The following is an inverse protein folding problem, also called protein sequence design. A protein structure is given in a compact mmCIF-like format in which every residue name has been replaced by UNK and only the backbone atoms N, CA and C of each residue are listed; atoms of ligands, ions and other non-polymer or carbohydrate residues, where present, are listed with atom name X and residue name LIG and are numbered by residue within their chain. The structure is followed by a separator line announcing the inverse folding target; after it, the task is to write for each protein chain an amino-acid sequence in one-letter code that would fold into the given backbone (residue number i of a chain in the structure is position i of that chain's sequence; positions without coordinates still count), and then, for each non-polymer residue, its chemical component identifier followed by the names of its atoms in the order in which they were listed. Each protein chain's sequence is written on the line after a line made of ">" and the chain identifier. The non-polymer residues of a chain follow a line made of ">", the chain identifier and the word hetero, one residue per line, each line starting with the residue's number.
data_IF_833731103943
#
_entry.id   IF_833731103943
#
_cell.length_a   1.000
_cell.length_b   1.000
_cell.length_c   1.000
_cell.angle_alpha   90.00
_cell.angle_beta   90.00
_cell.angle_gamma   90.00
#
_symmetry.space_group_name_H-M   'P 1'
#
loop_
_entity.id
_entity.type
_entity.pdbx_description
1 polymer ?
#
# COMPACT_ATOMS: atom_id res chain seq x y z
N UNK A 1 -12.02 -7.57 3.72
CA UNK A 1 -11.39 -7.69 4.25
C UNK A 1 -11.61 -7.92 5.60
N UNK A 2 -11.69 -9.05 6.39
CA UNK A 2 -11.66 -9.63 7.44
C UNK A 2 -11.19 -9.27 8.88
N UNK A 3 -11.92 -9.18 9.80
CA UNK A 3 -10.99 -8.09 11.16
C UNK A 3 -10.99 -9.40 11.90
N UNK A 4 -9.96 -9.65 12.32
CA UNK A 4 -9.28 -10.84 13.99
C UNK A 4 -9.31 -10.01 15.00
N UNK A 5 -10.37 -10.77 15.76
CA UNK A 5 -10.00 -10.61 17.12
C UNK A 5 -9.40 -11.58 18.44
N UNK A 6 -8.99 -11.14 19.41
CA UNK A 6 -8.35 -11.90 20.40
C UNK A 6 -9.18 -13.27 20.88
N UNK A 7 -8.28 -14.84 20.72
CA UNK A 7 -9.31 -15.74 20.71
C UNK A 7 -10.42 -15.52 21.74
N UNK A 8 -10.44 -14.91 22.71
CA UNK A 8 -11.69 -15.21 23.74
C UNK A 8 -12.74 -13.85 23.17
N UNK A 9 -12.67 -13.49 22.25
CA UNK A 9 -13.71 -12.22 21.49
C UNK A 9 -13.66 -13.62 20.59
N UNK A 10 -13.41 -13.84 19.55
CA UNK A 10 -13.63 -14.66 19.24
C UNK A 10 -14.87 -15.77 19.17
N UNK A 11 -14.59 -16.39 20.19
CA UNK A 11 -15.64 -17.85 20.97
C UNK A 11 -16.42 -16.94 21.17
N UNK A 12 -16.24 -15.66 22.14
CA UNK A 12 -17.46 -15.05 22.36
C UNK A 12 -18.48 -14.18 21.52
N UNK A 13 -18.11 -14.41 20.17
CA UNK A 13 -18.60 -13.66 19.06
C UNK A 13 -19.44 -15.00 18.06
N UNK A 14 -18.68 -16.38 18.23
CA UNK A 14 -18.96 -17.60 18.07
C UNK A 14 -20.10 -18.40 18.59
N UNK A 15 -20.17 -17.75 19.70
CA UNK A 15 -20.94 -17.99 21.18
C UNK A 15 -22.14 -17.08 21.16
N UNK A 16 -22.64 -16.01 20.24
CA UNK A 16 -23.20 -14.98 20.38
C UNK A 16 -23.47 -14.38 21.42
N UNK A 17 -22.18 -14.35 22.36
CA UNK A 17 -21.85 -13.22 23.58
C UNK A 17 -21.62 -12.30 22.67
N UNK A 18 -21.10 -12.18 21.85
CA UNK A 18 -20.22 -10.69 21.17
C UNK A 18 -20.95 -10.42 19.86
N UNK A 19 -20.84 -8.99 19.41
CA UNK A 19 -21.44 -8.94 17.55
C UNK A 19 -20.42 -8.35 17.14
N UNK A 20 -20.03 -8.58 16.26
CA UNK A 20 -19.28 -7.72 15.43
C UNK A 20 -20.03 -6.26 14.89
N UNK A 21 -19.25 -5.26 14.98
CA UNK A 21 -19.72 -3.70 14.38
C UNK A 21 -19.70 -3.83 13.12
N UNK A 22 -21.15 -3.41 12.34
CA UNK A 22 -21.14 -3.16 11.05
C UNK A 22 -21.47 -1.35 10.81
N UNK A 23 -21.10 -1.09 10.01
CA UNK A 23 -21.66 0.01 9.45
C UNK A 23 -23.57 0.22 8.86
N UNK A 24 -24.03 1.08 8.53
CA UNK A 24 -25.35 1.21 8.02
C UNK A 24 -25.24 0.53 6.53
N UNK A 25 -24.09 0.51 5.91
CA UNK A 25 -24.19 0.03 4.64
C UNK A 25 -23.23 -1.85 4.45
N UNK A 26 -23.57 -2.38 5.88
CA UNK A 26 -23.08 -4.18 5.91
C UNK A 26 -21.60 -3.74 6.11
N UNK A 27 -20.65 -2.60 6.12
CA UNK A 27 -19.50 -2.90 6.17
C UNK A 27 -18.83 -3.09 7.59
N UNK A 28 -17.73 -4.26 7.87
CA UNK A 28 -17.39 -4.15 9.24
C UNK A 28 -16.84 -3.63 9.58
N UNK A 29 -16.35 -3.24 10.92
CA UNK A 29 -15.45 -2.55 11.79
C UNK A 29 -14.96 -3.12 12.84
N UNK A 30 -13.73 -3.33 12.68
CA UNK A 30 -13.00 -4.01 13.68
C UNK A 30 -13.08 -3.33 15.17
N UNK A 31 -14.40 -3.18 15.47
CA UNK A 31 -14.71 -3.41 16.95
C UNK A 31 -16.11 -4.78 17.20
N UNK A 32 -16.11 -4.63 18.61
CA UNK A 32 -17.17 -5.67 19.22
C UNK A 32 -17.50 -5.15 20.16
N UNK A 33 -19.03 -5.71 20.69
CA UNK A 33 -19.95 -5.05 21.30
C UNK A 33 -20.54 -6.54 22.18
N UNK A 34 -20.72 -6.35 23.10
CA UNK A 34 -21.94 -6.96 23.91
C UNK A 34 -23.01 -7.41 23.92
N UNK A 35 -23.86 -8.76 23.29
CA UNK A 35 -25.03 -8.74 22.80
C UNK A 35 -26.00 -8.06 23.94
N UNK A 36 -25.81 -8.54 24.80
CA UNK A 36 -26.89 -8.28 25.67
C UNK A 36 -26.48 -6.60 26.45
N UNK A 37 -25.63 -6.04 26.19
CA UNK A 37 -25.49 -4.91 27.34
C UNK A 37 -25.19 -3.66 26.26
N UNK A 38 -24.82 -3.72 24.66
CA UNK A 38 -24.61 -2.80 24.02
C UNK A 38 -23.25 -2.50 24.09
N UNK A 39 -22.59 -2.58 25.50
CA UNK A 39 -21.04 -2.08 25.44
C UNK A 39 -20.44 -2.72 24.44
N UNK A 40 -19.36 -1.71 23.92
CA UNK A 40 -18.14 -2.14 23.61
C UNK A 40 -17.18 -2.79 23.99
N UNK A 41 -16.58 -4.13 23.78
CA UNK A 41 -15.89 -5.08 24.44
C UNK A 41 -14.17 -5.06 24.33
N UNK A 42 -14.19 -4.86 22.84
CA UNK A 42 -12.99 -5.04 22.03
C UNK A 42 -12.85 -4.62 20.81
N UNK A 43 -11.61 -3.97 19.90
CA UNK A 43 -11.73 -3.68 19.06
C UNK A 43 -10.16 -5.13 18.13
N UNK A 44 -10.68 -5.52 17.02
CA UNK A 44 -9.28 -5.96 16.02
C UNK A 44 -7.94 -6.30 16.63
N UNK A 45 -7.52 -6.81 16.33
CA UNK A 45 -6.37 -7.65 16.88
C UNK A 45 -5.08 -7.48 14.99
N UNK A 46 -5.97 -7.92 14.36
CA UNK A 46 -5.60 -8.08 13.37
C UNK A 46 -6.61 -8.10 12.03
N UNK A 47 -6.11 -8.33 10.87
CA UNK A 47 -7.05 -8.39 9.72
C UNK A 47 -6.37 -9.66 8.69
N UNK A 48 -7.35 -9.88 7.84
CA UNK A 48 -7.34 -10.85 6.77
C UNK A 48 -7.94 -10.24 5.37
N UNK A 49 -6.92 -10.41 4.32
CA UNK A 49 -7.35 -9.56 3.04
C UNK A 49 -6.92 -10.93 1.72
N UNK A 50 -7.53 -11.63 1.02
CA UNK A 50 -7.21 -12.94 0.24
C UNK A 50 -6.72 -13.72 1.22
N UNK A 51 -7.18 -14.64 1.95
CA UNK A 51 -6.64 -15.08 2.81
C UNK A 51 -5.21 -15.14 3.81
N UNK A 52 -4.72 -13.75 3.93
CA UNK A 52 -3.36 -13.39 3.98
C UNK A 52 -3.41 -12.10 5.11
N UNK A 53 -2.82 -12.39 6.49
CA UNK A 53 -2.81 -11.38 6.94
C UNK A 53 -2.21 -9.96 6.39
N UNK A 54 -3.10 -8.98 7.00
CA UNK A 54 -2.68 -7.47 6.14
C UNK A 54 -1.69 -7.05 6.36
N UNK A 55 -0.70 -6.80 5.42
CA UNK A 55 0.38 -6.21 5.79
C UNK A 55 0.83 -4.94 4.60
N UNK A 56 0.49 -3.86 5.09
CA UNK A 56 0.41 -2.93 3.68
C UNK A 56 2.08 -2.58 3.45
N UNK A 57 2.31 -2.33 2.38
CA UNK A 57 3.11 -1.50 1.97
C UNK A 57 3.56 -0.08 2.66
N UNK A 58 2.97 0.81 2.43
CA UNK A 58 3.25 2.24 2.51
C UNK A 58 2.99 2.40 3.97
N UNK A 59 2.22 1.68 4.83
CA UNK A 59 2.36 2.11 6.59
C UNK A 59 1.15 1.08 7.18
N UNK A 60 2.41 0.37 8.05
CA UNK A 60 1.64 -0.54 8.89
C UNK A 60 0.92 0.19 10.23
N UNK A 61 0.21 1.01 9.93
CA UNK A 61 -0.72 1.35 11.03
C UNK A 61 -1.30 0.30 11.28
N UNK A 62 -1.00 0.14 12.83
CA UNK A 62 -2.19 -0.75 13.82
C UNK A 62 -3.25 -0.12 13.81
N UNK A 63 -4.09 -0.42 12.80
CA UNK A 63 -5.49 -0.28 13.12
C UNK A 63 -5.29 0.90 14.32
N UNK A 64 -5.76 2.06 13.63
CA UNK A 64 -6.35 3.60 14.40
C UNK A 64 -7.94 3.42 15.33
N UNK A 65 -8.16 2.27 15.49
CA UNK A 65 -9.90 1.64 15.93
C UNK A 65 -9.80 1.60 17.28
N UNK A 66 -8.58 1.66 18.24
CA UNK A 66 -8.92 1.82 19.93
C UNK A 66 -9.44 3.63 20.44
N UNK A 67 -9.92 3.69 21.13
CA UNK A 67 -10.18 4.68 22.14
C UNK A 67 -8.99 5.00 22.54
N UNK A 68 -7.93 4.59 22.54
CA UNK A 68 -6.68 4.74 23.36
C UNK A 68 -5.44 6.06 22.68
N UNK A 69 -6.54 7.21 22.90
CA UNK A 69 -6.37 8.84 22.61
C UNK A 69 -4.92 8.99 22.72
N UNK A 70 -3.88 8.35 22.95
CA UNK A 70 -1.89 8.64 22.93
C UNK A 70 -1.03 7.22 22.76
N UNK A 71 -1.37 6.08 23.47
CA UNK A 71 -0.44 5.21 23.43
C UNK A 71 0.13 4.81 21.83
N UNK A 72 -1.18 4.23 21.03
CA UNK A 72 -1.28 3.59 19.80
C UNK A 72 -0.79 4.81 18.71
N UNK A 73 -0.94 6.02 19.19
CA UNK A 73 -0.76 6.92 18.02
C UNK A 73 0.67 7.14 18.30
N UNK A 74 1.22 6.81 18.93
CA UNK A 74 3.47 7.13 19.10
C UNK A 74 3.96 5.79 18.15
N UNK A 75 3.07 4.78 18.04
CA UNK A 75 3.41 3.40 17.43
C UNK A 75 3.31 3.82 15.92
N UNK A 76 1.55 4.45 15.44
CA UNK A 76 1.45 4.56 14.44
C UNK A 76 2.64 5.57 13.65
N UNK A 77 3.42 6.31 14.43
CA UNK A 77 3.92 7.32 13.71
C UNK A 77 5.41 6.62 13.59
N UNK A 78 5.80 5.85 14.61
CA UNK A 78 7.12 5.10 14.41
C UNK A 78 7.41 4.00 13.15
N UNK A 79 5.80 3.65 13.33
CA UNK A 79 5.48 2.60 11.83
C UNK A 79 5.53 3.33 10.12
N UNK A 80 5.35 4.64 10.60
CA UNK A 80 5.86 5.24 9.13
C UNK A 80 7.00 5.76 8.81
N UNK A 81 7.52 6.02 10.22
CA UNK A 81 9.20 6.47 10.16
C UNK A 81 10.03 5.11 9.69
N UNK A 82 9.76 3.83 10.05
CA UNK A 82 10.09 2.70 9.85
C UNK A 82 10.03 2.71 8.51
N UNK A 83 8.28 2.55 7.54
CA UNK A 83 8.22 2.04 6.32
C UNK A 83 9.12 3.14 5.25
N UNK A 84 9.34 4.67 5.51
CA UNK A 84 10.03 5.73 4.57
C UNK A 84 11.07 5.17 4.72
N UNK A 85 12.30 5.01 5.53
CA UNK A 85 13.47 4.42 5.63
C UNK A 85 13.50 3.40 4.91
N UNK A 86 12.91 2.45 4.83
CA UNK A 86 13.27 1.24 3.72
C UNK A 86 12.45 1.50 2.37
N UNK A 87 11.15 2.14 1.83
CA UNK A 87 11.18 2.74 1.05
C UNK A 87 11.96 3.59 0.08
N UNK A 88 12.29 4.31 0.84
CA UNK A 88 13.62 5.61 0.37
C UNK A 88 14.89 4.49 0.15
N UNK A 89 15.00 4.09 0.55
CA UNK A 89 16.79 3.20 0.59
C UNK A 89 16.16 2.17 -0.68
N UNK A 90 15.19 1.46 -0.90
CA UNK A 90 15.03 0.54 -2.09
C UNK A 90 14.90 1.58 -4.05
N UNK A 91 14.25 2.79 -3.31
CA UNK A 91 14.32 3.73 -4.40
C UNK A 91 16.01 4.42 -4.93
N UNK A 92 16.60 3.76 -3.72
CA UNK A 92 18.13 4.34 -4.42
C UNK A 92 19.12 2.91 -5.08
N UNK A 93 18.11 2.03 -4.86
CA UNK A 93 18.76 0.91 -6.22
C UNK A 93 18.03 0.70 -7.08
N UNK A 94 16.64 0.80 -6.92
CA UNK A 94 16.06 0.36 -8.54
C UNK A 94 15.91 1.76 -9.30
N UNK A 95 16.27 2.94 -8.65
CA UNK A 95 15.62 4.21 -9.64
C UNK A 95 16.47 4.85 -10.48
N UNK A 96 18.00 5.02 -9.71
CA UNK A 96 18.57 6.01 -10.95
C UNK A 96 20.01 5.30 -11.49
N UNK A 97 20.30 5.86 -12.56
CA UNK A 97 21.76 5.33 -13.51
C UNK A 97 21.24 3.98 -14.00
N UNK A 98 20.47 3.68 -15.10
CA UNK A 98 19.70 2.92 -15.60
C UNK A 98 20.81 2.55 -16.75
N UNK A 99 21.29 1.49 -16.23
CA UNK A 99 22.26 0.07 -17.20
C UNK A 99 21.48 -1.18 -16.74
N UNK A 100 21.01 -1.92 -17.21
CA UNK A 100 20.65 -3.37 -17.19
C UNK A 100 20.26 -3.88 -15.88
N UNK A 101 18.78 -3.73 -15.81
CA UNK A 101 17.74 -5.11 -15.79
C UNK A 101 17.72 -6.06 -14.28
N UNK A 102 19.30 -6.43 -13.83
CA UNK A 102 19.59 -7.49 -13.22
C UNK A 102 19.52 -6.76 -11.53
N UNK A 103 19.22 -5.72 -11.15
CA UNK A 103 18.97 -4.94 -9.93
C UNK A 103 17.22 -5.57 -9.08
N UNK A 104 16.28 -5.31 -10.11
CA UNK A 104 15.06 -5.36 -9.85
C UNK A 104 14.45 -6.83 -8.62
N UNK A 105 15.50 -8.04 -9.05
CA UNK A 105 15.35 -9.32 -8.60
C UNK A 105 15.93 -9.48 -7.39
N UNK A 106 16.88 -8.62 -7.15
CA UNK A 106 16.97 -8.73 -5.71
C UNK A 106 16.49 -7.94 -4.38
N UNK A 107 15.61 -7.13 -4.99
CA UNK A 107 14.64 -6.18 -4.35
C UNK A 107 13.28 -6.83 -4.38
N UNK A 108 12.26 -7.62 -4.77
CA UNK A 108 11.27 -8.12 -4.87
C UNK A 108 10.69 -8.12 -3.81
N UNK A 109 9.14 -8.19 -3.64
CA UNK A 109 8.07 -7.83 -2.70
C UNK A 109 8.95 -8.57 -1.78
N UNK A 110 9.34 -9.68 -1.76
CA UNK A 110 9.71 -10.84 -1.14
C UNK A 110 10.85 -10.24 0.15
N UNK A 111 12.06 -9.35 -0.29
CA UNK A 111 13.08 -8.86 -0.62
C UNK A 111 12.64 -7.71 0.57
N UNK A 112 11.91 -7.16 -0.03
CA UNK A 112 11.37 -5.34 0.49
C UNK A 112 10.59 -5.82 2.01
N UNK A 113 9.56 -6.72 2.37
CA UNK A 113 9.23 -7.39 3.57
C UNK A 113 10.02 -7.56 4.07
N UNK A 114 11.06 -8.58 3.89
CA UNK A 114 12.03 -8.74 4.94
C UNK A 114 12.88 -7.65 5.26
N UNK A 115 13.44 -6.70 4.76
CA UNK A 115 14.36 -5.47 4.60
C UNK A 115 13.33 -4.73 5.86
N UNK A 116 11.75 -4.61 5.52
CA UNK A 116 11.37 -3.76 6.88
C UNK A 116 11.33 -4.42 8.40
N UNK A 117 11.13 -5.69 7.93
CA UNK A 117 11.40 -6.48 9.47
C UNK A 117 12.79 -6.49 9.81
N UNK A 118 13.49 -6.44 8.95
CA UNK A 118 15.20 -6.38 9.83
C UNK A 118 15.30 -4.97 10.16
N UNK A 119 14.85 -3.90 9.41
CA UNK A 119 14.81 -2.64 10.10
C UNK A 119 14.00 -2.14 11.13
N UNK A 120 12.89 -2.81 11.28
CA UNK A 120 11.98 -2.66 12.37
C UNK A 120 12.99 -3.82 13.59
N UNK A 121 13.22 -4.94 13.46
CA UNK A 121 14.17 -5.47 14.79
C UNK A 121 15.42 -4.85 14.82
N UNK A 122 16.05 -3.53 14.37
CA UNK A 122 16.66 -3.10 14.53
C UNK A 122 18.36 -3.43 14.25
N UNK A 123 18.53 -4.45 13.14
CA UNK A 123 19.30 -5.05 11.83
C UNK A 123 19.96 -4.48 11.15
N UNK A 124 19.07 -3.65 10.82
CA UNK A 124 19.76 -2.44 9.68
C UNK A 124 19.38 -1.70 10.42
N UNK A 125 19.88 -0.21 10.61
CA UNK A 125 20.19 1.24 10.58
C UNK A 125 19.99 2.00 9.49
N UNK A 126 18.52 2.90 9.29
CA UNK A 126 18.59 4.13 8.54
C UNK A 126 18.98 5.49 8.86
N UNK A 127 20.08 5.70 7.82
CA UNK A 127 20.62 6.65 8.14
C UNK A 127 20.28 7.59 6.66
N UNK A 128 19.71 8.86 7.47
CA UNK A 128 19.62 10.21 6.12
C UNK A 128 18.55 9.35 5.12
N UNK A 129 17.72 8.64 5.78
CA UNK A 129 16.56 8.32 5.10
C UNK A 129 16.97 6.54 3.71
N UNK A 130 18.57 6.30 4.07
CA UNK A 130 18.64 5.12 3.52
C UNK A 130 19.31 4.06 3.84
N UNK A 131 19.07 3.02 3.80
CA UNK A 131 19.84 1.69 4.69
C UNK A 131 21.09 1.10 3.80
N UNK A 132 22.18 0.49 4.26
CA UNK A 132 23.01 -0.25 4.16
C UNK A 132 22.64 -1.19 2.58
N UNK A 133 22.35 -1.20 1.47
CA UNK A 133 22.07 -1.95 0.87
C UNK A 133 23.21 -3.35 0.55
N UNK A 134 24.31 -2.82 0.62
CA UNK A 134 25.36 -3.88 1.02
C UNK A 134 25.15 -4.62 1.72
N UNK A 135 25.20 -4.51 2.79
CA UNK A 135 25.04 -5.08 3.79
C UNK A 135 23.58 -6.25 3.54
N UNK A 136 22.49 -5.22 3.18
CA UNK A 136 21.24 -5.72 3.27
C UNK A 136 21.31 -6.99 2.43
N UNK A 137 21.47 -6.57 1.45
CA UNK A 137 21.69 -7.75 0.10
C UNK A 137 23.40 -8.46 0.01
N UNK A 138 23.85 -8.66 0.91
CA UNK A 138 25.66 -9.28 0.89
C UNK A 138 25.40 -10.60 0.84
N UNK A 139 24.06 -11.55 0.84
CA UNK A 139 23.55 -13.02 0.29
C UNK A 139 23.52 -13.02 -1.10
N UNK A 140 22.90 -12.13 -2.14
CA UNK A 140 22.85 -11.93 -3.63
C UNK A 140 23.84 -12.15 -4.35
N UNK A 141 24.52 -12.00 -3.82
CA UNK A 141 25.68 -12.37 -5.42
C UNK A 141 26.84 -11.00 -5.47
N UNK A 142 27.73 -11.25 -5.38
CA UNK A 142 29.03 -9.86 -5.98
C UNK A 142 28.71 -8.87 -7.20
N UNK A 143 27.91 -9.38 -8.22
CA UNK A 143 27.57 -8.24 -9.49
C UNK A 143 26.56 -7.28 -8.74
N UNK A 144 25.38 -7.75 -8.00
CA UNK A 144 24.10 -6.90 -7.35
C UNK A 144 25.38 -5.89 -6.52
N UNK A 145 26.32 -6.21 -5.69
CA UNK A 145 27.38 -5.12 -4.96
C UNK A 145 27.94 -4.38 -5.53
N UNK A 146 28.66 -4.85 -6.77
CA UNK A 146 29.27 -4.03 -7.48
C UNK A 146 28.89 -3.26 -8.15
N UNK A 147 27.14 -3.27 -9.08
CA UNK A 147 26.24 -2.65 -9.17
C UNK A 147 25.80 -1.20 -8.31
N UNK A 148 25.63 -1.69 -7.07
CA UNK A 148 25.55 -0.53 -5.86
C UNK A 148 26.54 0.35 -5.64
N UNK A 149 27.32 -0.11 -6.26
CA UNK A 149 28.89 0.84 -6.26
C UNK A 149 28.93 1.63 -7.43
N UNK A 150 28.70 1.12 -8.53
CA UNK A 150 28.91 1.44 -10.11
C UNK A 150 27.20 3.02 -9.58
N UNK A 151 26.13 2.53 -8.94
CA UNK A 151 25.25 3.40 -8.78
C UNK A 151 25.34 4.80 -8.13
N UNK A 152 26.16 4.20 -7.40
CA UNK A 152 26.73 5.76 -6.21
C UNK A 152 27.60 6.32 -6.66
N UNK A 153 28.39 6.28 -7.52
CA UNK A 153 28.93 7.40 -8.37
C UNK A 153 28.42 7.95 -9.25
N UNK A 154 27.31 7.41 -9.78
CA UNK A 154 26.41 8.47 -10.67
C UNK A 154 26.09 9.83 -10.56
N UNK A 155 26.12 11.18 -11.19
CA UNK A 155 25.69 12.03 -11.23
C UNK A 155 24.54 12.48 -10.60
N UNK A 156 23.48 12.21 -11.38
CA UNK A 156 22.13 11.68 -10.96
C UNK A 156 21.41 11.16 -9.93
N UNK A 157 22.41 10.17 -9.82
CA UNK A 157 22.08 9.13 -8.61
C UNK A 157 22.26 10.38 -6.99
N UNK A 158 23.57 10.95 -7.57
CA UNK A 158 24.05 11.60 -6.14
C UNK A 158 23.05 13.14 -6.00
N UNK A 159 22.61 13.35 -7.52
CA UNK A 159 21.70 14.60 -6.78
C UNK A 159 20.12 13.66 -6.53
N UNK A 160 19.31 13.05 -7.01
CA UNK A 160 18.03 12.59 -6.47
C UNK A 160 18.38 12.52 -5.38
N UNK A 161 19.67 11.45 -4.50
CA UNK A 161 19.85 11.15 -3.11
C UNK A 161 19.89 12.67 -2.42
N UNK A 162 20.27 13.61 -2.86
CA UNK A 162 20.68 14.92 -1.95
C UNK A 162 18.98 15.53 -1.77
N UNK A 163 18.23 15.36 -2.81
CA UNK A 163 16.77 15.79 -2.49
C UNK A 163 15.90 15.01 -1.87
N UNK A 164 16.04 13.56 -1.86
CA UNK A 164 15.62 12.66 -0.77
C UNK A 164 15.78 12.81 0.50
N UNK A 165 17.14 12.79 0.78
CA UNK A 165 17.60 12.98 2.38
C UNK A 165 17.35 14.62 2.83
N UNK A 166 17.06 15.58 2.03
CA UNK A 166 16.43 16.97 2.50
C UNK A 166 14.84 15.84 2.95
N UNK A 167 14.40 15.30 2.00
CA UNK A 167 12.72 15.48 2.24
C UNK A 167 12.38 14.53 3.36
N UNK A 168 13.08 13.41 3.65
CA UNK A 168 13.38 12.84 4.80
C UNK A 168 14.00 13.51 5.94
N UNK A 169 14.94 14.44 6.14
CA UNK A 169 15.25 15.48 7.01
C UNK A 169 13.70 15.83 7.63
N UNK A 170 12.81 16.66 6.62
CA UNK A 170 11.79 17.07 6.76
C UNK A 170 10.70 16.20 7.50
N UNK A 171 10.55 15.10 6.92
CA UNK A 171 9.50 14.29 7.55
C UNK A 171 10.12 13.64 9.25
N UNK A 172 11.34 13.61 9.15
CA UNK A 172 12.06 13.38 10.65
C UNK A 172 11.60 14.80 11.59
N UNK A 173 11.59 16.22 10.99
CA UNK A 173 11.50 17.26 12.00
C UNK A 173 9.78 17.44 11.67
N UNK A 174 8.77 16.68 10.80
CA UNK A 174 7.27 16.88 11.35
C UNK A 174 7.17 15.90 12.24
N UNK A 175 7.94 14.28 12.06
CA UNK A 175 7.83 13.50 13.07
C UNK A 175 7.90 14.25 14.68
N UNK A 176 9.20 14.77 14.88
CA UNK A 176 9.23 15.44 16.15
C UNK A 176 8.46 16.46 16.79
N UNK A 177 7.66 17.05 15.86
CA UNK A 177 6.86 18.41 16.31
C UNK A 177 5.45 17.19 16.38
N UNK A 178 4.99 16.19 15.57
CA UNK A 178 4.29 15.60 16.15
C UNK A 178 4.17 14.77 17.42
N UNK A 179 4.97 14.52 17.46
CA UNK A 179 5.75 13.76 19.24
C UNK A 179 5.29 15.33 20.26
N UNK A 180 6.06 16.06 19.91
CA UNK A 180 5.72 17.77 20.92
C UNK A 180 4.28 17.77 21.16
N UNK A 181 3.74 18.10 19.70
CA UNK A 181 2.09 18.21 19.94
C UNK A 181 1.13 17.54 20.55
N UNK A 182 1.73 15.81 20.75
CA UNK A 182 1.11 14.92 21.74
C UNK A 182 1.55 15.69 22.81
N UNK A 183 2.44 15.95 24.11
CA UNK A 183 2.73 16.74 24.74
C UNK A 183 2.17 17.94 25.19
N UNK A 184 1.56 18.71 24.26
CA UNK A 184 0.85 19.78 24.87
C UNK A 184 -0.04 19.51 25.35
N UNK A 185 -0.39 20.15 26.78
CA UNK A 185 -1.63 20.99 27.40
C UNK A 185 -2.30 21.33 26.40
N UNK A 186 -1.76 22.67 26.24
CA UNK A 186 -3.01 23.99 25.64
C UNK A 186 -3.37 23.29 23.93
N UNK A 187 -4.77 23.24 23.72
CA UNK A 187 -4.91 23.14 22.65
C UNK A 187 -4.80 23.98 21.55
N UNK A 188 -4.66 25.34 21.47
CA UNK A 188 -3.80 26.49 20.64
C UNK A 188 -2.32 25.99 20.08
N UNK A 189 -1.67 25.70 21.32
CA UNK A 189 -0.17 25.56 21.01
C UNK A 189 -0.09 24.36 20.25
N UNK A 190 -0.89 23.12 20.86
CA UNK A 190 -1.09 21.54 19.75
C UNK A 190 -1.34 21.79 18.53
N UNK A 191 -2.34 22.44 18.25
CA UNK A 191 -2.93 22.93 17.02
C UNK A 191 -1.99 23.63 16.02
N UNK A 192 -1.28 24.40 16.44
CA UNK A 192 0.12 25.03 15.53
C UNK A 192 1.23 24.43 15.21
N UNK A 193 1.17 23.35 16.68
CA UNK A 193 2.06 22.27 16.16
C UNK A 193 2.09 21.78 15.48
N UNK A 194 0.81 21.31 14.77
CA UNK A 194 0.41 19.93 14.18
C UNK A 194 0.46 20.57 12.59
N UNK A 195 0.15 22.39 12.41
CA UNK A 195 -0.23 22.89 11.35
C UNK A 195 1.01 23.07 10.72
N UNK A 196 2.14 23.35 11.78
CA UNK A 196 3.81 23.14 11.32
C UNK A 196 4.59 21.72 10.48
N UNK A 197 3.93 20.97 11.67
CA UNK A 197 4.37 19.43 11.14
C UNK A 197 3.81 19.36 9.69
N UNK A 198 2.42 19.53 9.18
CA UNK A 198 1.76 19.56 8.10
C UNK A 198 2.17 20.31 6.94
N UNK A 199 2.79 21.11 7.30
CA UNK A 199 3.98 22.12 6.33
C UNK A 199 5.30 21.41 6.00
N UNK A 200 5.73 21.08 6.95
CA UNK A 200 7.23 19.99 6.63
C UNK A 200 6.37 18.74 5.45
N UNK A 201 5.60 18.04 5.79
CA UNK A 201 5.01 17.06 4.97
C UNK A 201 4.70 17.36 3.87
N UNK A 202 4.34 18.24 3.74
CA UNK A 202 3.72 19.01 2.53
C UNK A 202 5.14 19.27 1.63
N UNK A 203 6.08 20.03 1.97
CA UNK A 203 7.29 19.91 1.13
C UNK A 203 8.10 18.71 0.86
N UNK A 204 7.88 17.77 1.78
CA UNK A 204 8.34 16.61 1.38
C UNK A 204 7.82 15.97 1.07
N UNK A 205 6.16 15.96 0.42
CA UNK A 205 5.59 15.32 -0.35
C UNK A 205 6.32 16.00 -1.69
N UNK A 206 6.26 17.32 -1.94
CA UNK A 206 6.81 18.02 -2.87
C UNK A 206 7.92 17.43 -3.86
N UNK A 207 8.93 16.96 -2.74
CA UNK A 207 10.10 16.75 -3.04
C UNK A 207 10.07 14.89 -3.80
N UNK A 208 9.27 14.47 -3.29
CA UNK A 208 9.08 13.03 -3.30
C UNK A 208 8.70 12.90 -4.56
N UNK A 209 7.42 13.54 -4.94
CA UNK A 209 6.61 13.93 -6.48
C UNK A 209 7.31 14.48 -7.30
N UNK A 210 8.28 15.07 -7.38
CA UNK A 210 8.67 16.35 -8.31
C UNK A 210 8.52 15.38 -9.42
N UNK A 211 8.26 16.02 -10.53
CA UNK A 211 7.53 15.63 -12.09
C UNK A 211 9.50 15.15 -12.64
N UNK A 212 10.14 16.18 -12.59
CA UNK A 212 11.27 16.20 -12.80
C UNK A 212 11.82 15.18 -12.66
N UNK A 213 12.55 14.82 -11.61
CA UNK A 213 12.62 13.72 -10.59
C UNK A 213 12.17 12.44 -11.39
N UNK A 214 10.97 12.75 -11.05
CA UNK A 214 10.02 10.83 -11.04
C UNK A 214 10.62 10.84 -12.86
N UNK A 215 10.11 11.67 -13.95
CA UNK A 215 10.46 11.09 -15.16
C UNK A 215 11.83 10.66 -15.40
N UNK A 216 13.12 11.02 -14.69
CA UNK A 216 14.14 10.50 -14.94
C UNK A 216 14.64 9.30 -14.44
N UNK A 217 13.44 8.30 -13.70
CA UNK A 217 12.77 7.08 -13.42
C UNK A 217 12.84 6.32 -14.10
N UNK A 218 13.11 4.22 -13.67
CA UNK A 218 12.42 3.37 -14.62
C UNK A 218 11.03 3.25 -14.07
N UNK A 219 10.13 2.55 -14.26
CA UNK A 219 8.60 2.43 -13.62
C UNK A 219 8.54 1.82 -12.43
N UNK A 220 9.46 0.92 -11.84
CA UNK A 220 9.80 0.75 -10.70
C UNK A 220 10.24 1.37 -9.61
N UNK A 221 11.45 2.08 -10.00
CA UNK A 221 11.55 3.44 -9.32
C UNK A 221 10.66 4.38 -8.99
N UNK A 222 9.68 4.88 -10.09
CA UNK A 222 8.86 5.76 -10.18
C UNK A 222 7.77 5.40 -8.69
N UNK A 223 7.54 4.31 -8.63
CA UNK A 223 6.69 3.17 -7.55
C UNK A 223 7.22 3.43 -6.53
N UNK A 224 8.35 3.56 -5.84
CA UNK A 224 8.57 3.69 -4.70
C UNK A 224 9.27 4.95 -4.15
N UNK A 225 9.06 5.77 -5.40
CA UNK A 225 9.33 7.44 -4.96
C UNK A 225 7.65 7.86 -4.92
N UNK A 226 6.61 7.26 -5.68
CA UNK A 226 5.26 7.41 -4.96
C UNK A 226 4.99 6.63 -3.85
N UNK A 227 5.68 5.66 -3.08
CA UNK A 227 5.48 4.83 -2.20
C UNK A 227 5.53 5.85 -0.85
N UNK A 228 6.58 6.27 -0.95
CA UNK A 228 6.84 7.53 -0.21
C UNK A 228 6.24 8.65 0.05
N UNK A 229 5.82 9.14 -0.94
CA UNK A 229 4.86 10.08 -0.72
C UNK A 229 3.70 9.82 -0.03
N UNK A 230 3.42 8.99 -1.07
CA UNK A 230 1.92 8.44 0.00
C UNK A 230 2.15 8.37 1.54
N UNK A 231 3.07 7.40 2.22
CA UNK A 231 3.22 7.55 2.98
C UNK A 231 3.36 8.64 4.01
N UNK A 232 3.93 9.73 3.90
CA UNK A 232 3.72 11.11 4.09
C UNK A 232 2.63 11.60 4.21
N UNK A 233 1.31 11.35 3.16
CA UNK A 233 0.48 11.63 2.76
C UNK A 233 -0.52 10.92 4.13
N UNK A 234 -0.46 9.71 4.08
CA UNK A 234 -0.76 9.16 5.66
C UNK A 234 -0.68 10.16 6.46
N UNK A 235 0.87 10.11 6.83
CA UNK A 235 1.03 10.76 8.10
C UNK A 235 0.37 12.16 8.06
N UNK A 236 0.12 13.07 7.18
CA UNK A 236 -0.87 14.73 7.34
C UNK A 236 -2.36 13.96 7.28
N UNK A 237 -3.27 12.97 7.04
CA UNK A 237 -4.45 12.15 7.33
C UNK A 237 -4.08 12.29 8.87
N UNK A 238 -3.15 11.18 9.46
CA UNK A 238 -3.21 10.97 10.72
C UNK A 238 -2.69 12.53 11.81
N UNK A 239 -2.22 13.79 11.11
CA UNK A 239 -2.27 14.91 12.09
C UNK A 239 -3.74 15.75 12.05
N UNK A 240 -4.59 15.70 10.88
CA UNK A 240 -5.40 16.00 11.08
C UNK A 240 -6.60 15.06 12.19
N UNK A 241 -6.32 14.00 12.00
CA UNK A 241 -7.19 13.12 13.08
C UNK A 241 -7.32 13.53 14.45
N UNK A 242 -5.84 13.71 14.79
CA UNK A 242 -5.03 14.46 16.12
C UNK A 242 -5.42 15.57 16.65
N UNK A 243 -5.83 16.74 15.25
CA UNK A 243 -6.62 17.64 15.35
C UNK A 243 -8.35 17.69 15.57
N UNK A 244 -8.69 16.20 15.47
CA UNK A 244 -10.29 16.50 15.49
C UNK A 244 -10.97 16.64 14.61
N UNK A 245 -10.73 16.54 13.15
CA UNK A 245 -10.77 17.03 12.16
C UNK A 245 -11.37 16.06 11.05
N UNK A 246 -12.48 15.63 11.60
CA UNK A 246 -12.83 13.88 10.65
C UNK A 246 -12.92 14.09 9.19
N UNK A 247 -13.84 15.34 8.94
CA UNK A 247 -13.91 15.80 7.61
C UNK A 247 -12.30 15.77 6.85
N UNK A 248 -11.69 16.71 7.30
CA UNK A 248 -10.08 16.96 6.64
C UNK A 248 -9.92 15.01 6.44
N UNK A 249 -9.79 14.61 7.58
CA UNK A 249 -9.08 13.10 7.58
C UNK A 249 -9.98 12.30 6.02
N UNK A 250 -11.42 12.54 5.88
CA UNK A 250 -12.13 11.36 5.26
C UNK A 250 -11.48 12.16 3.76
N UNK A 251 -11.31 13.56 3.67
CA UNK A 251 -11.39 13.66 2.38
C UNK A 251 -9.69 13.67 1.98
N UNK A 252 -8.69 13.46 2.53
CA UNK A 252 -7.59 13.23 2.84
C UNK A 252 -7.44 11.81 2.47
N UNK A 253 -7.64 10.74 2.98
CA UNK A 253 -8.19 9.75 2.84
C UNK A 253 -8.62 9.38 1.34
N UNK A 254 -9.75 9.90 0.95
CA UNK A 254 -10.00 10.03 -0.07
C UNK A 254 -9.30 10.21 -1.37
N UNK A 255 -8.62 10.99 -1.34
CA UNK A 255 -7.82 12.16 -2.03
C UNK A 255 -6.60 11.61 -2.46
N UNK A 256 -6.40 10.47 -1.13
CA UNK A 256 -4.87 9.50 -1.35
C UNK A 256 -5.11 8.49 -2.29
N UNK A 257 -6.85 7.33 -1.97
CA UNK A 257 -6.60 6.43 -2.70
C UNK A 257 -6.85 6.56 -4.12
N UNK A 258 -7.37 7.72 -4.75
CA UNK A 258 -7.55 8.04 -5.41
C UNK A 258 -6.26 8.59 -6.67
N UNK A 259 -5.16 9.18 -5.66
CA UNK A 259 -4.00 9.43 -6.39
C UNK A 259 -3.28 8.03 -6.19
N UNK A 260 -3.53 7.19 -5.12
CA UNK A 260 -2.41 5.98 -5.51
C UNK A 260 -2.92 5.31 -6.59
N UNK A 261 -4.47 5.19 -7.06
CA UNK A 261 -4.88 4.51 -8.23
C UNK A 261 -4.27 4.93 -9.72
N UNK A 262 -4.38 6.49 -9.45
CA UNK A 262 -4.09 7.20 -10.69
C UNK A 262 -2.97 7.14 -10.99
N UNK A 263 -1.56 7.05 -10.06
CA UNK A 263 -0.19 7.17 -9.57
C UNK A 263 0.09 5.68 -10.37
N UNK A 264 -0.69 4.35 -9.83
CA UNK A 264 -0.30 3.32 -9.88
C UNK A 264 -0.61 2.90 -11.52
N UNK A 265 -1.72 3.58 -11.87
CA UNK A 265 -1.91 3.29 -13.54
C UNK A 265 -0.83 4.07 -14.76
N UNK A 266 -0.29 5.04 -14.08
CA UNK A 266 1.06 5.58 -14.46
C UNK A 266 1.99 4.96 -15.07
N UNK A 267 2.42 4.22 -13.62
CA UNK A 267 3.67 3.22 -13.28
C UNK A 267 3.46 2.24 -14.28
N UNK A 268 2.31 1.28 -14.43
CA UNK A 268 1.88 0.03 -15.35
C UNK A 268 2.27 0.79 -16.93
N UNK A 269 1.71 1.98 -16.96
CA UNK A 269 1.85 2.17 -18.74
C UNK A 269 3.26 2.45 -19.15
N UNK A 270 3.60 2.66 -18.16
CA UNK A 270 5.66 3.10 -18.10
C UNK A 270 6.34 2.49 -18.17
N UNK A 271 5.45 1.08 -17.48
CA UNK A 271 6.44 -0.66 -17.88
C UNK A 271 6.51 -0.93 -19.02
N UNK A 272 8.12 -1.14 -19.22
CA UNK A 272 8.69 -0.86 -20.84
C UNK A 272 9.34 -2.35 -20.92
N UNK A 273 9.54 -3.53 -19.61
CA UNK A 273 10.07 -4.76 -20.63
C UNK A 273 9.50 -6.00 -19.18
N UNK A 274 9.45 -7.10 -19.21
CA UNK A 274 9.13 -8.20 -18.16
C UNK A 274 9.34 -8.07 -17.52
N UNK A 275 11.05 -7.78 -17.00
CA UNK A 275 11.87 -7.81 -15.90
C UNK A 275 10.76 -6.38 -14.84
N UNK A 276 10.27 -5.10 -15.28
CA UNK A 276 10.03 -4.44 -14.90
C UNK A 276 8.27 -4.79 -14.17
N UNK A 277 7.94 -5.60 -15.05
CA UNK A 277 6.60 -6.49 -14.51
C UNK A 277 6.45 -7.22 -13.84
N UNK A 278 7.84 -8.00 -13.67
CA UNK A 278 8.20 -9.06 -12.71
C UNK A 278 8.03 -8.24 -10.90
N UNK A 279 8.78 -7.53 -11.16
CA UNK A 279 8.68 -6.11 -10.02
C UNK A 279 7.32 -6.05 -9.45
N UNK A 280 6.54 -4.82 -10.57
CA UNK A 280 5.48 -4.12 -10.03
C UNK A 280 4.07 -5.00 -10.30
N UNK A 281 4.05 -6.70 -10.76
CA UNK A 281 2.78 -7.48 -10.38
C UNK A 281 2.78 -7.21 -8.84
N UNK A 282 3.32 -8.13 -8.55
CA UNK A 282 3.54 -8.55 -7.40
C UNK A 282 3.18 -7.22 -6.36
N UNK A 283 3.59 -6.77 -6.06
CA UNK A 283 3.55 -4.79 -5.32
C UNK A 283 2.54 -4.04 -5.84
N UNK A 284 2.24 -3.68 -6.97
CA UNK A 284 0.65 -3.52 -7.18
C UNK A 284 0.02 -3.81 -7.04
N UNK A 285 0.00 -5.64 -6.98
CA UNK A 285 -1.54 -6.17 -6.49
C UNK A 285 -1.07 -6.16 -5.18
N UNK A 286 -0.29 -6.33 -3.61
CA UNK A 286 -0.43 -5.66 -2.73
C UNK A 286 -0.36 -4.52 -2.36
N UNK A 287 -0.33 -3.58 -2.91
CA UNK A 287 -0.72 -1.55 -3.04
C UNK A 287 -2.43 -2.04 -2.85
N UNK A 288 -3.19 -2.60 -4.18
CA UNK A 288 -4.62 -2.73 -3.99
C UNK A 288 -5.09 -3.51 -3.00
N UNK A 289 -4.63 -4.92 -2.74
CA UNK A 289 -5.46 -5.86 -2.00
C UNK A 289 -5.12 -5.23 -0.66
N UNK A 290 -4.20 -4.93 -0.11
CA UNK A 290 -3.77 -4.56 1.39
C UNK A 290 -3.74 -3.13 1.67
N UNK A 291 -2.79 -2.32 1.17
CA UNK A 291 -2.98 -0.63 1.13
C UNK A 291 -3.99 0.05 0.90
N UNK A 292 -4.83 0.11 -0.31
CA UNK A 292 -5.91 0.44 -0.24
C UNK A 292 -7.11 0.01 0.62
N UNK A 293 -6.93 -1.02 1.40
CA UNK A 293 -8.03 -1.71 1.82
C UNK A 293 -7.58 -1.09 3.42
N UNK A 294 -6.37 -0.78 3.87
CA UNK A 294 -5.89 -0.74 4.82
C UNK A 294 -6.87 1.28 5.18
N UNK A 295 -7.17 1.88 3.95
CA UNK A 295 -6.94 3.02 4.19
C UNK A 295 -8.70 3.15 3.89
N UNK A 296 -9.61 2.43 3.00
CA UNK A 296 -10.89 2.30 2.97
C UNK A 296 -11.22 1.68 4.31
N UNK A 297 -10.29 1.79 5.23
CA UNK A 297 -10.84 0.75 6.24
C UNK A 297 -10.44 1.80 7.41
N UNK A 298 -9.88 2.75 7.57
CA UNK A 298 -9.97 3.77 7.90
C UNK A 298 -10.64 4.69 7.80
N UNK A 299 -11.26 4.91 6.73
CA UNK A 299 -12.05 6.30 6.00
C UNK A 299 -13.54 5.60 6.56
N UNK A 300 -14.10 4.61 6.87
CA UNK A 300 -14.92 3.81 7.04
C UNK A 300 -14.79 3.96 8.51
N UNK A 301 -14.33 3.51 9.39
CA UNK A 301 -14.13 3.90 10.97
C UNK A 301 -14.31 5.01 11.57
N UNK A 302 -13.79 6.46 10.27
CA UNK A 302 -13.91 8.03 10.74
C UNK A 302 -15.70 8.12 10.68
N UNK A 303 -15.98 7.58 9.81
CA UNK A 303 -17.30 7.71 9.30
C UNK A 303 -18.23 7.01 10.00
N UNK A 304 -18.26 5.93 10.14
CA UNK A 304 -18.70 5.11 11.51
C UNK A 304 -18.71 6.18 12.75
N UNK A 305 -17.77 6.49 13.12
CA UNK A 305 -17.35 7.23 14.63
C UNK A 305 -18.48 8.91 14.44
N UNK A 306 -18.31 9.18 13.24
CA UNK A 306 -19.21 10.84 12.97
C UNK A 306 -20.99 10.58 13.11
N UNK A 307 -21.52 9.19 12.39
CA UNK A 307 -22.67 8.94 12.32
C UNK A 307 -22.96 8.05 13.72
N UNK A 308 -22.26 7.64 14.39
CA UNK A 308 -23.11 7.61 16.58
C UNK A 308 -23.72 8.38 16.72
N UNK A 309 -25.24 8.15 17.34
CA UNK A 309 -25.47 8.80 18.30
C UNK A 309 -24.72 9.41 19.39
N UNK A 310 -24.51 10.75 20.52
CA UNK A 310 -23.85 10.67 21.43
C UNK A 310 -24.18 10.41 22.46
N UNK A 311 -24.84 9.45 22.64
CA UNK A 311 -25.29 7.66 23.87
C UNK A 311 -23.96 7.09 23.68
N UNK A 312 -23.84 6.39 21.97
CA UNK A 312 -22.99 5.58 21.77
C UNK A 312 -21.44 6.55 21.54
N UNK A 313 -21.46 7.70 21.60
CA UNK A 313 -19.78 8.11 21.65
C UNK A 313 -19.46 8.62 23.37
N UNK A 314 -20.67 8.57 24.09
CA UNK A 314 -19.95 8.63 25.52
C UNK A 314 -19.81 7.19 25.83
N UNK A 315 -20.25 6.09 25.20
CA UNK A 315 -20.25 4.76 25.67
C UNK A 315 -18.67 4.36 25.00
N UNK A 316 -18.89 4.18 24.02
CA UNK A 316 -17.35 4.17 23.00
C UNK A 316 -15.84 4.58 24.03
N UNK A 317 -16.24 6.11 24.27
CA UNK A 317 -15.31 6.72 24.83
C UNK A 317 -14.92 6.58 26.58
N UNK A 318 -16.06 6.19 27.11
CA UNK A 318 -16.08 5.47 28.50
C UNK A 318 -15.29 4.04 28.48
N UNK A 319 -15.07 3.46 27.42
CA UNK A 319 -14.23 2.03 27.51
C UNK A 319 -12.61 2.05 27.39
N UNK A 320 -12.42 1.52 28.40
CA UNK A 320 -10.69 1.28 28.40
C UNK A 320 -10.05 0.21 28.07
N UNK A 321 -9.70 0.24 26.71
CA UNK A 321 -9.08 -0.46 25.85
C UNK A 321 -7.64 -1.11 26.03
N UNK A 322 -6.94 -0.52 27.37
CA UNK A 322 -5.51 -0.79 27.90
C UNK A 322 -4.98 -2.08 28.02
N UNK A 323 -6.28 -2.96 28.52
CA UNK A 323 -5.87 -4.21 28.65
C UNK A 323 -6.11 -4.75 27.05
N UNK A 324 -6.15 -4.68 26.51
CA UNK A 324 -6.36 -5.53 25.49
C UNK A 324 -4.87 -6.05 24.76
N UNK A 325 -4.72 -7.27 25.27
CA UNK A 325 -3.38 -7.74 24.92
C UNK A 325 -3.08 -7.35 23.15
N UNK A 326 -2.09 -6.83 23.61
CA UNK A 326 -1.38 -6.26 21.85
C UNK A 326 -0.39 -7.51 21.44
N UNK A 327 -1.22 -8.08 20.45
CA UNK A 327 0.26 -9.40 20.38
C UNK A 327 1.54 -8.86 19.61
N UNK A 328 2.16 -9.19 21.00
CA UNK A 328 4.09 -9.17 20.67
C UNK A 328 4.35 -10.15 19.52
N UNK A 329 3.93 -9.65 18.08
CA UNK A 329 4.41 -10.52 17.16
C UNK A 329 6.08 -10.98 17.14
N UNK A 330 6.58 -11.45 18.31
CA UNK A 330 7.99 -12.06 18.60
C UNK A 330 8.55 -12.90 17.98
N UNK A 331 7.37 -13.77 17.05
CA UNK A 331 7.39 -14.59 16.32
C UNK A 331 8.57 -14.08 14.69
N UNK A 332 9.71 -14.69 14.86
CA UNK A 332 10.96 -14.43 13.73
C UNK A 332 10.71 -15.79 12.94
N UNK A 333 9.53 -16.28 13.11
CA UNK A 333 9.75 -17.27 11.61
C UNK A 333 9.87 -16.41 10.80
N UNK A 334 11.05 -16.84 9.72
CA UNK A 334 10.96 -16.69 8.23
C UNK A 334 9.78 -16.24 7.34
N UNK A 335 9.67 -15.14 6.90
CA UNK A 335 9.02 -14.55 6.50
C UNK A 335 8.27 -15.63 5.42
N UNK A 336 7.23 -15.80 4.92
CA UNK A 336 6.82 -16.45 3.71
C UNK A 336 7.16 -15.57 2.59
N UNK A 337 6.94 -16.66 1.53
CA UNK A 337 7.35 -15.85 0.29
C UNK A 337 5.77 -15.17 -0.10
N UNK A 338 5.39 -14.27 -0.24
CA UNK A 338 4.12 -13.40 -0.29
C UNK A 338 3.38 -13.95 -1.41
N UNK A 339 1.80 -14.01 -0.84
CA UNK A 339 1.16 -15.12 -1.72
C UNK A 339 0.88 -14.16 -3.30
N UNK A 340 1.13 -13.29 -3.68
CA UNK A 340 1.32 -12.01 -4.56
C UNK A 340 2.06 -12.42 -5.51
N UNK A 341 4.02 -12.86 -5.52
CA UNK A 341 4.93 -13.54 -5.72
C UNK A 341 4.10 -14.79 -6.49
N UNK A 342 4.10 -15.55 -5.69
CA UNK A 342 3.57 -16.68 -5.40
C UNK A 342 2.19 -17.11 -7.31
N UNK A 343 1.66 -16.15 -6.46
CA UNK A 343 0.38 -15.73 -7.51
C UNK A 343 1.04 -15.47 -9.40
N UNK A 344 1.80 -14.26 -9.27
CA UNK A 344 2.33 -13.79 -10.19
C UNK A 344 3.11 -14.92 -11.23
N UNK A 345 4.27 -15.55 -10.27
CA UNK A 345 4.59 -16.63 -11.18
C UNK A 345 3.75 -18.00 -11.74
N UNK A 346 2.99 -18.31 -11.45
CA UNK A 346 2.28 -18.93 -11.69
C UNK A 346 1.30 -18.57 -13.09
N UNK A 347 0.62 -16.72 -12.92
CA UNK A 347 0.09 -16.29 -13.92
C UNK A 347 1.11 -16.25 -15.28
N UNK A 348 2.76 -15.76 -15.01
CA UNK A 348 3.82 -15.67 -15.83
C UNK A 348 3.59 -17.03 -17.00
N UNK A 349 3.44 -18.33 -16.57
CA UNK A 349 3.84 -19.33 -17.21
C UNK A 349 2.38 -19.72 -17.89
N UNK A 350 1.45 -18.86 -17.91
CA UNK A 350 0.14 -18.83 -18.46
C UNK A 350 -0.37 -17.87 -19.07
N UNK A 351 0.74 -17.12 -19.12
CA UNK A 351 0.24 -15.37 -19.73
C UNK A 351 1.15 -14.90 -20.46
N UNK A 352 0.76 -13.89 -21.44
CA UNK A 352 1.60 -12.89 -22.16
C UNK A 352 2.00 -11.61 -21.57
N UNK A 353 3.05 -11.30 -21.69
CA UNK A 353 3.15 -10.23 -20.37
C UNK A 353 2.75 -9.21 -20.73
N UNK A 354 2.32 -8.84 -21.96
CA UNK A 354 1.25 -7.35 -22.39
C UNK A 354 -0.05 -8.04 -21.69
N UNK A 355 -0.90 -8.99 -21.96
CA UNK A 355 -2.07 -9.50 -20.94
C UNK A 355 -1.85 -9.45 -19.14
N UNK A 356 -0.58 -9.57 -18.78
CA UNK A 356 -0.25 -9.07 -17.30
C UNK A 356 -0.17 -7.98 -16.73
N UNK A 357 0.22 -7.24 -17.68
CA UNK A 357 0.08 -5.72 -17.77
C UNK A 357 -1.20 -5.33 -17.81
N UNK A 358 -2.57 -5.58 -18.82
CA UNK A 358 -3.39 -5.31 -18.82
C UNK A 358 -4.26 -5.87 -17.59
N UNK A 359 -4.01 -6.44 -16.85
CA UNK A 359 -4.82 -7.12 -16.11
C UNK A 359 -4.43 -6.53 -14.60
N UNK A 360 -3.73 -5.98 -14.65
CA UNK A 360 -3.07 -5.08 -13.26
C UNK A 360 -4.10 -3.28 -13.87
N UNK A 361 -4.28 -3.13 -14.84
CA UNK A 361 -4.87 -2.23 -15.15
C UNK A 361 -6.17 -2.37 -14.89
N UNK A 362 -6.66 -3.40 -15.57
CA UNK A 362 -8.20 -3.79 -15.27
C UNK A 362 -8.45 -4.14 -13.58
N UNK A 363 -7.67 -4.52 -12.89
CA UNK A 363 -7.48 -4.89 -11.29
C UNK A 363 -7.37 -3.22 -10.48
N UNK A 364 -6.73 -2.41 -11.16
CA UNK A 364 -6.76 -1.09 -10.69
C UNK A 364 -7.97 0.40 -11.01
N UNK A 365 -8.03 -0.02 -12.42
CA UNK A 365 -9.40 0.62 -12.81
C UNK A 365 -10.62 -0.78 -13.56
N UNK A 366 -11.64 -0.93 -13.06
CA UNK A 366 -12.00 -1.83 -13.87
C UNK A 366 -12.98 -1.45 -15.24
N UNK A 367 -13.25 -0.01 -15.07
CA UNK A 367 -13.50 0.40 -16.39
C UNK A 367 -12.77 0.60 -17.76
N UNK A 368 -11.35 0.35 -17.21
CA UNK A 368 -10.69 0.26 -18.64
C UNK A 368 -10.92 -1.06 -19.43
N UNK A 369 -11.75 -2.12 -18.54
CA UNK A 369 -12.11 -3.55 -19.47
C UNK A 369 -13.41 -3.31 -20.70
N UNK A 370 -13.73 -2.11 -20.63
CA UNK A 370 -14.97 -1.94 -21.41
C UNK A 370 -14.86 -2.15 -22.99
N UNK A 371 -13.44 -1.71 -23.54
CA UNK A 371 -12.95 -1.66 -24.94
C UNK A 371 -12.25 -2.77 -25.21
N UNK A 372 -11.62 -3.67 -24.37
CA UNK A 372 -11.51 -4.90 -24.24
C UNK A 372 -12.48 -6.34 -24.86
N UNK A 373 -13.37 -6.02 -23.78
CA UNK A 373 -14.71 -6.84 -23.86
C UNK A 373 -15.54 -6.54 -24.60
N UNK A 374 -15.79 -5.14 -25.01
CA UNK A 374 -16.39 -4.93 -26.38
C UNK A 374 -15.54 -5.79 -27.69
N UNK A 375 -14.31 -5.45 -28.31
CA UNK A 375 -13.73 -5.99 -28.73
C UNK A 375 -13.40 -7.40 -29.37
N UNK A 376 -13.19 -8.08 -27.66
CA UNK A 376 -13.11 -9.71 -27.64
C UNK A 376 -14.64 -10.35 -28.54
N UNK A 377 -16.06 -9.58 -27.74
CA UNK A 377 -16.90 -9.83 -28.21
C UNK A 377 -17.49 -9.61 -29.80
N UNK A 378 -16.51 -8.87 -30.23
CA UNK A 378 -16.55 -8.75 -31.54
C UNK A 378 -16.16 -9.81 -32.64
N UNK A 379 -15.12 -10.21 -32.11
CA UNK A 379 -13.89 -10.82 -32.78
C UNK A 379 -14.50 -12.43 -32.66
N UNK A 380 -15.21 -12.72 -31.36
CA UNK A 380 -15.61 -13.59 -30.83
C UNK A 380 -17.15 -14.18 -31.79
N UNK A 381 -17.36 -13.31 -32.26
CA UNK A 381 -18.68 -13.16 -33.28
C UNK A 381 -18.74 -13.96 -34.12
N UNK A 382 -17.40 -12.93 -35.08
CA UNK A 382 -16.74 -13.31 -36.65
C UNK A 382 -15.82 -14.87 -36.53
N UNK A 383 -15.15 -15.41 -35.34
CA UNK A 383 -14.76 -16.62 -35.06
C UNK A 383 -15.90 -17.62 -34.90
N UNK A 384 -17.33 -17.33 -34.30
CA UNK A 384 -18.21 -18.34 -34.60
C UNK A 384 -18.25 -18.31 -32.96
N UNK A 385 -17.22 -18.27 -31.94
CA UNK A 385 -17.30 -18.54 -30.59
C UNK A 385 -18.61 -17.77 -30.14
N UNK A 386 -19.72 -18.50 -29.87
CA UNK A 386 -20.93 -17.80 -29.69
C UNK A 386 -20.99 -17.57 -27.65
N UNK A 387 -20.16 -17.95 -26.90
CA UNK A 387 -20.58 -18.01 -25.64
C UNK A 387 -19.58 -16.78 -25.29
N UNK A 388 -18.42 -15.93 -25.78
CA UNK A 388 -18.13 -14.75 -25.71
C UNK A 388 -18.46 -13.66 -25.94
N UNK A 389 -20.09 -13.35 -25.35
CA UNK A 389 -20.39 -12.15 -25.23
C UNK A 389 -20.48 -11.58 -24.23
N UNK A 390 -20.54 -9.79 -24.16
CA UNK A 390 -20.28 -8.81 -23.52
C UNK A 390 -20.61 -9.56 -21.79
N UNK A 391 -21.92 -10.14 -21.75
CA UNK A 391 -22.52 -10.17 -20.22
C UNK A 391 -21.86 -11.32 -19.91
N UNK A 392 -21.05 -12.19 -20.42
CA UNK A 392 -20.17 -13.11 -19.95
C UNK A 392 -18.98 -12.68 -19.69
N UNK A 393 -18.25 -11.85 -20.48
CA UNK A 393 -17.16 -11.04 -20.27
C UNK A 393 -17.09 -10.45 -19.15
N UNK A 394 -18.00 -9.80 -18.86
CA UNK A 394 -18.56 -8.77 -17.63
C UNK A 394 -17.95 -9.96 -16.11
N UNK A 395 -18.62 -10.88 -16.29
CA UNK A 395 -18.67 -11.72 -15.40
C UNK A 395 -16.78 -12.93 -15.43
N UNK A 396 -16.15 -12.56 -15.98
CA UNK A 396 -14.95 -13.19 -16.00
C UNK A 396 -13.64 -12.09 -15.62
N UNK A 397 -12.86 -12.84 -15.21
CA UNK A 397 -11.96 -12.62 -14.29
C UNK A 397 -11.01 -11.55 -15.48
N UNK A 398 -9.99 -10.88 -14.64
CA UNK A 398 -9.33 -9.47 -15.24
C UNK A 398 -8.25 -10.42 -16.24
N UNK A 399 -7.95 -11.36 -16.23
CA UNK A 399 -7.02 -12.33 -16.69
C UNK A 399 -7.55 -12.78 -18.17
N UNK A 400 -8.83 -13.66 -17.94
CA UNK A 400 -9.33 -13.87 -18.58
C UNK A 400 -9.48 -12.89 -19.57
N UNK A 401 -10.17 -12.12 -19.25
CA UNK A 401 -9.94 -10.59 -20.55
C UNK A 401 -9.46 -10.62 -21.25
N UNK A 402 -7.85 -10.08 -20.45
CA UNK A 402 -6.64 -9.54 -20.99
C UNK A 402 -6.01 -10.45 -21.81
N UNK A 403 -6.09 -11.85 -21.65
CA UNK A 403 -5.51 -13.19 -22.45
C UNK A 403 -6.33 -13.29 -23.42
N UNK A 404 -7.82 -13.60 -23.37
CA UNK A 404 -8.43 -13.02 -24.54
C UNK A 404 -8.54 -11.78 -25.63
N UNK A 405 -8.11 -10.62 -25.31
CA UNK A 405 -8.34 -9.66 -25.82
C UNK A 405 -6.56 -10.21 -26.41
N UNK A 406 -5.83 -10.09 -26.11
CA UNK A 406 -4.42 -10.43 -27.30
C UNK A 406 -4.70 -11.69 -28.35
N UNK A 407 -5.25 -12.59 -27.15
CA UNK A 407 -5.32 -13.67 -28.52
C UNK A 407 -6.15 -13.24 -29.73
N UNK A 408 -6.84 -12.36 -29.63
CA UNK A 408 -7.51 -12.07 -30.74
C UNK A 408 -7.03 -10.76 -31.82
N UNK A 409 -6.50 -9.75 -30.88
CA UNK A 409 -5.36 -8.76 -31.69
C UNK A 409 -3.64 -9.64 -31.90
N UNK A 410 -3.60 -10.38 -31.54
CA UNK A 410 -2.58 -11.14 -32.16
C UNK A 410 -2.78 -11.83 -33.77
N UNK A 411 -4.30 -12.61 -33.50
CA UNK A 411 -4.65 -13.13 -34.32
C UNK A 411 -4.79 -12.28 -35.78
N UNK A 412 -5.43 -11.04 -35.52
CA UNK A 412 -6.42 -10.30 -36.23
C UNK A 412 -4.65 -9.52 -36.97
N UNK A 413 -3.92 -9.42 -36.40
CA UNK A 413 -2.30 -8.99 -37.18
C UNK A 413 -1.95 -9.85 -37.70
N UNK A 414 -1.24 -11.19 -37.14
CA UNK A 414 -0.97 -12.03 -37.88
C UNK A 414 -1.90 -11.96 -39.66
N UNK A 415 -3.58 -11.88 -39.61
CA UNK A 415 -4.14 -12.28 -40.63
C UNK A 415 -3.83 -10.65 -41.92
N UNK A 416 -4.02 -9.50 -41.31
CA UNK A 416 -3.38 -8.40 -41.88
C UNK A 416 -1.90 -8.58 -42.62
N UNK A 417 -0.95 -9.16 -42.25
CA UNK A 417 0.40 -9.41 -42.71
C UNK A 417 -0.08 -10.23 -43.68
N UNK A 418 -0.36 -11.59 -43.81
CA UNK A 418 -0.43 -12.35 -44.69
C UNK A 418 -1.96 -11.68 -46.01
N UNK A 419 -2.50 -10.61 -45.75
CA UNK A 419 -3.05 -10.07 -46.78
C UNK A 419 -2.51 -8.72 -47.48
N UNK A 420 -1.27 -8.46 -46.81
CA UNK A 420 -0.26 -7.01 -47.01
C UNK A 420 0.82 -8.00 -47.93
N UNK A 421 1.29 -9.17 -47.71
CA UNK A 421 2.42 -9.57 -48.36
C UNK A 421 1.99 -10.60 -49.79
#
# INVERSE_FOLDING_TARGET
>A
MIFEFSPVIQAGIAASKYVQVFTSAGVPIGMARDATTGQFVAHAVGAVVNNSPLSPLIAPFQFAMSGVRMYQRHRGFQAVQTSLGVLQATTAVIGVGVAAGVVLSAVNLHQILKLREDVKALRLEVKDGFIDLKKALKGQGTEIIQRIDQVAEDVEFRQHRAILTQAYGRFLEAAKLIEIAMCCEDRSIRTATLANAQLMLAEAVADYSNPHLVSETCASGQLRRMECAWAIEQAIALTYQLQNQPAAVIHQLSHLQDKIRQDSLKVIERCKSEDELDFLFPEITRIHDHDLAVLESWQNHVDWIQSLPPSELKLLQSVDFSNSEVPNSTDTTALAVPPEQLVYENLKQKSHPQSLRDQLQFMIKPELRREPESYISQQAAIAGYKTLVTSNLQKASNLAVANLYWYFKVRDEAEDEAVTA
#
